data_IF_825391103344
#
_entry.id   IF_825391103344
#
_cell.length_a   1.000
_cell.length_b   1.000
_cell.length_c   1.000
_cell.angle_alpha   90.00
_cell.angle_beta   90.00
_cell.angle_gamma   90.00
#
_symmetry.space_group_name_H-M   'P 1'
#
loop_
_entity.id
_entity.type
_entity.pdbx_description
1 polymer ?
#
# COMPACT_ATOMS: atom_id res chain seq x y z
N UNK A 1 43.80 5.21 10.90
CA UNK A 1 42.37 5.89 11.26
C UNK A 1 40.77 5.41 9.97
N UNK A 2 40.74 4.63 10.44
CA UNK A 2 39.59 3.65 9.75
C UNK A 2 38.25 4.71 8.98
N UNK A 3 38.18 4.48 7.86
CA UNK A 3 37.04 5.22 7.36
C UNK A 3 36.05 4.29 6.71
N UNK A 4 36.39 2.91 7.19
CA UNK A 4 35.21 1.98 6.91
C UNK A 4 33.90 1.68 7.74
N UNK A 5 33.78 2.91 8.59
CA UNK A 5 32.55 2.06 9.66
C UNK A 5 30.87 2.96 9.40
N UNK A 6 31.23 3.63 8.13
CA UNK A 6 29.95 4.82 7.89
C UNK A 6 29.21 3.59 6.79
N UNK A 7 29.80 3.03 6.50
CA UNK A 7 28.77 2.51 4.87
C UNK A 7 28.34 1.03 5.22
N UNK A 8 27.70 0.74 6.39
CA UNK A 8 27.28 -0.34 7.08
C UNK A 8 26.07 -0.39 7.74
N UNK A 9 25.08 0.46 7.33
CA UNK A 9 23.50 -0.02 7.56
C UNK A 9 23.54 -1.75 7.29
N UNK A 10 23.07 -2.05 7.77
CA UNK A 10 22.72 -3.40 7.33
C UNK A 10 22.02 -3.80 6.32
N UNK A 11 23.15 -4.20 5.17
CA UNK A 11 22.67 -4.34 4.01
C UNK A 11 21.09 -4.94 3.59
N UNK A 12 21.09 -6.48 4.91
CA UNK A 12 20.11 -6.83 5.35
C UNK A 12 18.71 -5.89 5.59
N UNK A 13 18.82 -5.03 6.49
CA UNK A 13 17.92 -4.44 6.68
C UNK A 13 17.35 -3.47 5.96
N UNK A 14 17.92 -2.66 4.94
CA UNK A 14 17.91 -2.11 3.64
C UNK A 14 17.06 -3.01 2.87
N UNK A 15 17.17 -4.35 2.70
CA UNK A 15 16.74 -5.29 1.80
C UNK A 15 15.54 -5.42 2.67
N UNK A 16 15.07 -5.62 3.50
CA UNK A 16 14.02 -5.90 4.26
C UNK A 16 12.97 -4.64 3.86
N UNK A 17 13.60 -3.47 4.06
CA UNK A 17 12.13 -2.49 3.81
C UNK A 17 12.14 -2.46 2.35
N UNK A 18 12.92 -2.64 1.73
CA UNK A 18 12.61 -2.99 0.32
C UNK A 18 11.97 -3.69 -0.70
N UNK A 19 11.79 -5.06 -0.08
CA UNK A 19 10.87 -6.01 -0.10
C UNK A 19 9.68 -5.82 0.59
N UNK A 20 9.24 -5.24 1.87
CA UNK A 20 8.64 -4.50 2.34
C UNK A 20 7.64 -3.40 1.22
N UNK A 21 8.10 -2.33 0.83
CA UNK A 21 8.00 -1.44 -0.47
C UNK A 21 7.40 -2.57 -1.71
N UNK A 22 8.09 -3.35 -1.94
CA UNK A 22 7.58 -4.10 -2.86
C UNK A 22 6.64 -4.69 -2.66
N UNK A 23 6.25 -5.91 -1.40
CA UNK A 23 4.56 -6.10 -1.11
C UNK A 23 3.64 -5.12 -1.49
N UNK A 24 3.53 -4.26 -0.73
CA UNK A 24 2.74 -3.33 -0.91
C UNK A 24 2.28 -2.37 -2.31
N UNK A 25 3.97 -2.03 -2.95
CA UNK A 25 2.87 -2.14 -3.91
C UNK A 25 2.02 -3.23 -5.02
N UNK A 26 2.79 -4.51 -4.79
CA UNK A 26 1.76 -5.55 -5.05
C UNK A 26 0.36 -5.48 -4.55
N UNK A 27 0.30 -5.38 -3.32
CA UNK A 27 -1.62 -5.48 -2.69
C UNK A 27 -1.89 -4.16 -3.25
N UNK A 28 -1.47 -3.03 -3.80
CA UNK A 28 -2.01 -1.99 -4.54
C UNK A 28 -2.68 -2.19 -6.02
N UNK A 29 -1.54 -3.16 -6.80
CA UNK A 29 -1.78 -3.76 -7.69
C UNK A 29 -3.16 -4.73 -8.16
N UNK A 30 -2.44 -5.95 -7.37
CA UNK A 30 -4.15 -6.77 -6.82
C UNK A 30 -5.19 -5.89 -6.24
N UNK A 31 -5.27 -4.80 -5.43
CA UNK A 31 -6.43 -4.46 -4.86
C UNK A 31 -6.94 -3.82 -6.26
N UNK A 32 -5.89 -2.67 -7.04
CA UNK A 32 -6.38 -2.07 -8.15
C UNK A 32 -7.45 -3.16 -9.43
N UNK A 33 -6.59 -4.05 -9.27
CA UNK A 33 -7.27 -5.44 -10.34
C UNK A 33 -8.42 -6.00 -9.94
N UNK A 34 -8.52 -6.15 -8.52
CA UNK A 34 -9.71 -6.65 -8.10
C UNK A 34 -11.29 -5.53 -8.52
N UNK A 35 -11.10 -4.51 -8.18
CA UNK A 35 -12.34 -3.19 -8.68
C UNK A 35 -12.36 -3.27 -10.10
N UNK A 36 -11.02 -3.05 -11.03
CA UNK A 36 -11.15 -2.96 -12.37
C UNK A 36 -11.80 -3.67 -12.84
N UNK A 37 -11.06 -5.16 -12.84
CA UNK A 37 -11.87 -6.54 -13.94
C UNK A 37 -13.14 -6.45 -13.38
N UNK A 38 -13.84 -6.02 -12.05
CA UNK A 38 -15.20 -6.38 -11.73
C UNK A 38 -16.20 -5.68 -12.33
N UNK A 39 -15.26 -4.13 -12.83
CA UNK A 39 -16.34 -3.32 -13.63
C UNK A 39 -15.87 -2.74 -15.46
N UNK A 40 -14.88 -4.05 -15.67
CA UNK A 40 -14.17 -3.50 -17.36
C UNK A 40 -14.62 -4.78 -17.91
N UNK A 41 -15.47 -5.77 -17.03
CA UNK A 41 -15.38 -7.28 -18.19
C UNK A 41 -17.00 -6.09 -19.50
N UNK A 42 -16.77 -7.61 -20.03
CA UNK A 42 -17.49 -7.32 -21.12
C UNK A 42 -19.10 -6.98 -21.23
N UNK A 43 -19.50 -6.53 -21.69
CA UNK A 43 -21.02 -6.08 -21.49
C UNK A 43 -21.80 -7.19 -21.70
N UNK A 44 -22.67 -8.17 -20.84
CA UNK A 44 -23.07 -9.18 -20.82
C UNK A 44 -22.54 -10.34 -19.97
N UNK A 45 -21.54 -9.98 -19.18
CA UNK A 45 -20.84 -10.61 -18.73
C UNK A 45 -21.55 -11.10 -16.93
N UNK A 46 -21.73 -12.33 -16.78
CA UNK A 46 -22.81 -12.68 -15.79
C UNK A 46 -22.05 -12.19 -14.09
N UNK A 47 -23.02 -11.58 -13.40
CA UNK A 47 -22.61 -11.52 -11.84
C UNK A 47 -21.83 -12.02 -11.54
N UNK A 48 -21.87 -13.42 -11.46
CA UNK A 48 -20.82 -14.28 -11.44
C UNK A 48 -19.49 -14.30 -11.06
N UNK A 49 -19.23 -14.40 -12.84
CA UNK A 49 -18.11 -14.14 -13.63
C UNK A 49 -17.18 -12.84 -12.38
N UNK A 50 -18.22 -10.97 -12.98
CA UNK A 50 -17.69 -10.59 -11.98
C UNK A 50 -17.28 -10.73 -10.69
N UNK A 51 -17.90 -11.14 -10.10
CA UNK A 51 -17.59 -11.81 -8.63
C UNK A 51 -16.29 -12.45 -8.27
N UNK A 52 -16.52 -14.12 -9.35
CA UNK A 52 -14.86 -14.72 -9.03
C UNK A 52 -13.83 -14.10 -9.99
N UNK A 53 -14.28 -13.01 -10.91
CA UNK A 53 -12.47 -12.46 -11.10
C UNK A 53 -12.30 -11.56 -9.88
N UNK A 54 -13.38 -10.86 -8.93
CA UNK A 54 -12.38 -9.91 -8.21
C UNK A 54 -11.84 -10.65 -6.93
N UNK A 55 -12.83 -12.00 -6.62
CA UNK A 55 -12.85 -12.52 -5.57
C UNK A 55 -11.01 -13.40 -5.77
N UNK A 56 -11.20 -13.52 -7.21
CA UNK A 56 -9.38 -14.14 -7.29
C UNK A 56 -8.54 -13.51 -6.90
N UNK A 57 -8.48 -11.80 -7.35
CA UNK A 57 -7.91 -10.86 -7.36
C UNK A 57 -7.69 -10.51 -6.00
N UNK A 58 -8.65 -10.36 -5.26
CA UNK A 58 -8.63 -10.24 -3.47
C UNK A 58 -8.52 -11.59 -3.01
N UNK A 59 -8.05 -12.50 -2.95
CA UNK A 59 -7.69 -13.65 -2.68
C UNK A 59 -6.10 -13.69 -3.39
N UNK A 60 -5.39 -13.08 -3.85
CA UNK A 60 -3.78 -13.24 -4.45
C UNK A 60 -3.17 -11.87 -3.73
N UNK A 61 -4.37 -11.01 -3.37
CA UNK A 61 -3.80 -9.47 -2.44
C UNK A 61 -3.23 -10.06 -1.11
N UNK A 62 -3.84 -11.31 -0.29
CA UNK A 62 -3.43 -12.09 0.68
C UNK A 62 -2.41 -12.43 0.81
N UNK A 63 -1.73 -12.87 -0.49
CA UNK A 63 -0.23 -13.45 -0.73
C UNK A 63 0.98 -12.53 -0.32
N UNK A 64 0.02 -10.97 -0.86
CA UNK A 64 1.10 -10.03 -0.33
C UNK A 64 0.96 -9.69 1.17
N UNK A 65 -0.47 -9.44 1.63
CA UNK A 65 -0.66 -8.69 2.88
C UNK A 65 -0.12 -9.13 4.08
N UNK A 66 -0.01 -10.27 4.21
CA UNK A 66 0.14 -11.08 5.10
C UNK A 66 1.87 -10.97 5.23
N UNK A 67 3.02 -11.01 4.69
CA UNK A 67 3.87 -11.17 4.42
C UNK A 67 3.92 -9.23 4.95
N UNK A 68 3.60 -8.85 4.45
CA UNK A 68 3.68 -7.31 4.19
C UNK A 68 3.66 -6.75 5.91
N UNK A 69 2.23 -7.29 6.40
CA UNK A 69 1.88 -7.18 7.95
C UNK A 69 3.21 -7.25 8.58
N UNK A 70 3.83 -8.71 8.12
CA UNK A 70 4.74 -9.44 9.66
C UNK A 70 6.09 -8.65 9.27
N UNK A 71 6.49 -8.20 8.19
CA UNK A 71 7.64 -7.60 8.13
C UNK A 71 6.94 -5.74 8.87
N UNK A 72 6.38 -5.12 8.55
CA UNK A 72 5.88 -3.97 8.76
C UNK A 72 5.96 -3.85 10.11
N UNK A 73 5.58 -4.79 10.62
CA UNK A 73 5.72 -4.71 12.75
C UNK A 73 7.11 -4.98 13.11
N UNK A 74 7.98 -5.19 12.38
CA UNK A 74 9.08 -5.44 13.12
C UNK A 74 10.04 -3.91 12.93
N UNK A 75 9.73 -2.72 12.17
CA UNK A 75 10.54 -1.63 12.56
C UNK A 75 8.96 -0.07 11.98
N UNK A 76 7.48 -0.86 12.18
CA UNK A 76 6.48 0.48 12.17
C UNK A 76 5.71 -0.23 13.38
N UNK A 77 5.12 0.94 14.25
CA UNK A 77 4.34 0.53 15.58
C UNK A 77 2.88 0.16 14.78
N UNK A 78 1.94 -0.44 15.35
CA UNK A 78 0.87 -0.35 14.47
C UNK A 78 0.14 0.95 13.84
N UNK A 79 -0.06 1.81 14.61
CA UNK A 79 -0.58 2.82 14.36
C UNK A 79 0.10 3.51 12.94
N UNK A 80 1.26 3.07 12.73
CA UNK A 80 1.92 3.88 11.55
C UNK A 80 1.93 2.23 10.59
N UNK A 81 1.54 1.40 11.35
CA UNK A 81 1.78 0.29 10.32
C UNK A 81 0.06 0.30 9.27
N UNK A 82 -0.58 0.64 9.78
CA UNK A 82 -2.16 0.70 9.38
C UNK A 82 -2.36 2.21 8.97
N UNK A 83 -1.64 2.88 9.13
CA UNK A 83 -2.07 4.20 8.15
C UNK A 83 -0.40 4.29 7.37
N UNK A 84 0.23 3.74 7.03
CA UNK A 84 0.79 3.21 5.56
C UNK A 84 0.00 2.50 4.69
N UNK A 85 -0.74 1.51 4.92
CA UNK A 85 -1.61 1.13 3.82
C UNK A 85 -2.38 2.42 3.39
N UNK A 86 -2.71 3.49 4.07
CA UNK A 86 -3.81 4.83 3.31
C UNK A 86 -2.51 5.51 2.11
N UNK A 87 -1.14 5.56 2.94
CA UNK A 87 -0.05 5.98 1.81
C UNK A 87 -0.51 5.42 0.84
N UNK A 88 0.20 3.91 0.54
CA UNK A 88 0.03 2.73 -0.56
C UNK A 88 -1.18 3.49 -1.63
N UNK A 89 -2.55 3.35 -0.94
CA UNK A 89 -3.75 3.49 -1.01
C UNK A 89 -3.60 4.91 -2.21
N UNK A 90 -3.44 5.99 -1.63
CA UNK A 90 -3.64 7.41 -1.86
C UNK A 90 -2.13 6.93 -3.62
N UNK A 91 -1.39 6.87 -3.26
CA UNK A 91 -0.16 6.93 -4.28
C UNK A 91 -0.75 5.82 -5.31
N UNK A 92 -1.58 4.90 -5.52
CA UNK A 92 -1.99 3.97 -6.21
C UNK A 92 -3.25 4.45 -7.12
N UNK A 93 -4.21 5.67 -6.22
CA UNK A 93 -5.11 6.32 -6.08
C UNK A 93 -4.76 7.43 -7.18
N UNK A 94 -3.57 8.38 -6.96
CA UNK A 94 -2.53 8.71 -8.13
C UNK A 94 -2.45 8.84 -9.47
N UNK A 95 -2.20 7.30 -9.13
CA UNK A 95 -1.65 6.45 -10.26
C UNK A 95 -3.10 6.04 -11.80
N UNK A 96 -3.82 5.75 -10.99
CA UNK A 96 -5.27 4.99 -11.21
C UNK A 96 -5.88 5.85 -11.97
N UNK A 97 -5.88 7.29 -11.25
CA UNK A 97 -6.89 8.30 -11.60
C UNK A 97 -5.97 9.08 -12.90
N UNK A 98 -4.92 9.34 -12.95
CA UNK A 98 -4.24 10.07 -13.68
C UNK A 98 -4.59 8.98 -14.92
N UNK A 99 -3.91 7.64 -15.03
CA UNK A 99 -3.37 7.14 -16.70
C UNK A 99 -4.33 5.93 -16.69
N UNK A 100 -5.65 5.83 -15.63
CA UNK A 100 -6.74 4.32 -15.89
C UNK A 100 -7.97 4.94 -15.88
N UNK A 101 -8.37 5.93 -15.19
CA UNK A 101 -9.95 6.44 -15.20
C UNK A 101 -9.56 7.82 -15.29
N UNK A 102 -8.68 8.93 -15.84
CA UNK A 102 -8.83 10.20 -16.19
C UNK A 102 -9.71 10.68 -15.93
N UNK A 103 -9.67 10.67 -14.30
CA UNK A 103 -10.38 11.59 -13.05
C UNK A 103 -9.81 12.24 -12.51
N UNK A 104 -10.28 13.88 -11.87
CA UNK A 104 -8.99 14.62 -11.26
C UNK A 104 -9.40 14.07 -9.52
N UNK A 105 -7.74 13.59 -9.19
CA UNK A 105 -7.82 13.40 -7.76
C UNK A 105 -8.56 14.60 -6.81
N UNK A 106 -9.25 14.61 -5.89
CA UNK A 106 -10.13 16.12 -5.35
C UNK A 106 -8.70 16.70 -4.04
N UNK A 107 -9.34 17.67 -4.14
CA UNK A 107 -8.64 18.66 -2.45
C UNK A 107 -8.77 18.01 -1.25
N UNK A 108 -9.97 17.48 -0.98
CA UNK A 108 -10.03 16.43 0.17
C UNK A 108 -9.01 15.23 -0.04
N UNK A 109 -8.89 14.54 -1.03
CA UNK A 109 -7.55 13.71 -1.10
C UNK A 109 -6.72 14.00 -0.47
N UNK A 110 -5.96 14.98 -1.19
CA UNK A 110 -4.49 15.74 -0.72
C UNK A 110 -4.77 16.10 0.50
N UNK A 111 -5.78 16.90 1.41
CA UNK A 111 -6.05 17.33 2.62
C UNK A 111 -5.80 15.92 3.79
N UNK A 112 -7.01 15.20 3.43
CA UNK A 112 -6.97 13.84 3.80
C UNK A 112 -5.29 12.52 4.52
N UNK A 113 -4.82 12.89 2.79
CA UNK A 113 -3.32 12.25 3.04
C UNK A 113 -2.16 13.27 4.04
N UNK A 114 -2.38 14.53 3.81
CA UNK A 114 -1.31 15.77 4.78
C UNK A 114 -2.09 15.05 5.86
N UNK A 115 -2.98 14.85 6.96
CA UNK A 115 -3.38 14.66 7.90
C UNK A 115 -3.07 13.13 8.24
N UNK A 116 -3.04 12.42 7.38
CA UNK A 116 -2.25 10.56 7.33
C UNK A 116 -1.14 10.65 7.87
N UNK A 117 -0.27 11.69 7.10
CA UNK A 117 1.31 12.03 7.12
C UNK A 117 1.61 12.49 8.49
N UNK A 118 0.43 13.46 8.99
CA UNK A 118 0.52 14.45 10.27
C UNK A 118 0.65 13.40 11.02
N UNK A 119 -0.21 12.29 11.06
CA UNK A 119 -0.96 11.46 12.09
C UNK A 119 0.43 10.67 12.62
N UNK A 120 1.04 9.75 11.23
CA UNK A 120 2.68 8.89 10.95
C UNK A 120 3.03 9.50 12.09
N UNK A 121 3.59 10.81 11.90
CA UNK A 121 4.60 12.04 12.81
C UNK A 121 4.07 11.93 14.54
N UNK A 122 2.95 12.16 14.49
CA UNK A 122 2.44 11.80 15.95
C UNK A 122 2.59 10.74 16.57
N UNK A 123 2.37 9.64 16.25
CA UNK A 123 2.50 8.23 16.34
C UNK A 123 3.85 7.70 16.87
N UNK A 124 4.90 8.59 16.58
CA UNK A 124 5.97 8.25 16.92
C UNK A 124 6.07 8.95 18.67
N UNK A 125 5.29 9.69 18.32
CA UNK A 125 5.28 10.27 20.06
C UNK A 125 4.17 9.68 21.05
N UNK A 126 4.91 8.52 21.77
CA UNK A 126 3.93 8.06 23.18
C UNK A 126 2.77 8.81 23.36
N UNK A 127 2.16 9.02 22.99
CA UNK A 127 0.99 9.70 23.48
C UNK A 127 0.00 8.99 24.88
N UNK A 128 0.48 7.65 24.98
CA UNK A 128 0.09 7.31 26.00
C UNK A 128 0.77 5.43 26.25
N UNK A 129 1.84 5.88 27.11
CA UNK A 129 2.35 4.46 27.74
C UNK A 129 3.84 4.18 27.11
#
# INVERSE_FOLDING_TARGET
MNSKSITKWNMNYVLLILYWLFLNVMINITCQLAFFLQTTLPPGASIYQKILTSEFWATMEWLFIIPSQRIGNTFLNPAQLAMSSYVFGFLAQLVSNQFWLNIVTTIDDYVGMVLILLGMVLSKFRAFG
#
